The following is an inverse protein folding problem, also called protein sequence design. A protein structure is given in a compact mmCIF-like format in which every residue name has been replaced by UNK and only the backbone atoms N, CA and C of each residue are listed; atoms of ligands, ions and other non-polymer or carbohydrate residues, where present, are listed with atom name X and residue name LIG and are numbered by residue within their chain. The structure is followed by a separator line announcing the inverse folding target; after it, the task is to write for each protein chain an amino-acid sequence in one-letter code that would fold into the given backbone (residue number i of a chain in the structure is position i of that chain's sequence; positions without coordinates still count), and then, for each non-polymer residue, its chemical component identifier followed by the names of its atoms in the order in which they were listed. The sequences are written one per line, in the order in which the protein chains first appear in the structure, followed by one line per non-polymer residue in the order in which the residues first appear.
data_IF_390213325813
#
_entry.id   IF_390213325813
#
_cell.length_a   1.000
_cell.length_b   1.000
_cell.length_c   1.000
_cell.angle_alpha   90.00
_cell.angle_beta   90.00
_cell.angle_gamma   90.00
#
_symmetry.space_group_name_H-M   'P 1'
#
loop_
_entity.id
_entity.type
_entity.pdbx_description
1 polymer ?
#
# COMPACT_ATOMS: atom_id res chain seq x y z
N UNK A 1 -5.34 18.50 36.33
CA UNK A 1 -4.27 18.49 35.64
C UNK A 1 -4.22 19.35 34.59
N UNK A 2 -3.36 20.47 34.07
CA UNK A 2 -3.23 20.80 33.20
C UNK A 2 -2.63 20.17 31.88
N UNK A 3 -3.15 20.66 30.91
CA UNK A 3 -3.26 19.83 29.46
C UNK A 3 -1.71 20.12 29.19
N UNK A 4 -0.93 19.21 28.35
CA UNK A 4 0.56 19.53 27.86
C UNK A 4 0.18 20.76 26.53
N UNK A 5 1.06 21.79 26.53
CA UNK A 5 1.14 22.35 25.40
C UNK A 5 2.76 22.32 24.83
N UNK A 6 2.69 22.21 23.32
CA UNK A 6 4.22 21.82 22.80
C UNK A 6 4.82 23.29 22.73
N UNK A 7 6.33 23.08 22.88
CA UNK A 7 7.27 24.28 22.68
C UNK A 7 7.03 24.77 21.64
N UNK A 8 6.70 24.61 20.41
CA UNK A 8 6.89 25.04 18.72
C UNK A 8 5.37 25.42 19.00
N UNK A 9 4.50 25.36 19.91
CA UNK A 9 3.05 25.93 19.44
C UNK A 9 3.13 27.02 18.49
N UNK A 10 4.06 27.98 19.19
CA UNK A 10 3.83 29.55 18.58
C UNK A 10 4.63 29.85 17.46
N UNK A 11 5.94 28.51 17.04
CA UNK A 11 6.50 29.08 15.98
C UNK A 11 5.54 28.56 14.91
N UNK A 12 4.60 27.27 14.93
CA UNK A 12 3.69 26.77 13.87
C UNK A 12 2.91 27.57 13.72
N UNK A 13 2.42 28.31 15.01
CA UNK A 13 1.06 29.27 14.57
C UNK A 13 1.64 30.59 13.91
N UNK A 14 3.11 30.97 13.86
CA UNK A 14 3.74 32.49 13.18
C UNK A 14 4.03 32.14 11.74
N UNK A 15 4.37 30.34 11.43
CA UNK A 15 4.67 30.31 10.03
C UNK A 15 3.16 29.78 9.21
N UNK A 16 2.03 29.46 10.07
CA UNK A 16 0.80 29.18 9.51
C UNK A 16 0.46 30.32 8.98
N UNK A 17 0.48 31.58 9.96
CA UNK A 17 0.03 32.59 9.42
C UNK A 17 0.85 33.75 8.15
N UNK A 18 2.30 32.95 7.98
CA UNK A 18 3.10 34.01 7.15
C UNK A 18 2.89 33.80 6.17
N UNK A 19 2.25 32.17 5.66
CA UNK A 19 1.96 31.42 4.28
C UNK A 19 0.37 32.33 4.07
N UNK A 20 -0.66 32.55 4.81
CA UNK A 20 -1.91 32.99 4.85
C UNK A 20 -2.10 34.36 4.05
N UNK A 21 -2.12 34.69 2.81
CA UNK A 21 -2.86 35.62 1.97
C UNK A 21 -4.05 36.11 2.01
N UNK A 22 -4.65 37.58 2.01
CA UNK A 22 -5.69 37.54 1.97
C UNK A 22 -6.78 37.05 1.10
N UNK A 23 -6.96 36.87 -0.14
CA UNK A 23 -7.51 36.40 -1.09
C UNK A 23 -6.64 35.55 -1.93
N UNK A 24 -6.26 34.47 -1.75
CA UNK A 24 -5.53 33.14 -2.02
C UNK A 24 -6.19 32.23 -2.89
N UNK A 25 -7.13 31.84 -2.78
CA UNK A 25 -8.05 30.97 -3.22
C UNK A 25 -9.14 31.44 -4.24
N UNK A 26 -9.83 32.41 -3.89
CA UNK A 26 -10.98 33.28 -4.73
C UNK A 26 -10.38 34.88 -4.12
N UNK A 27 -10.70 35.69 -5.02
CA UNK A 27 -10.53 37.21 -5.41
C UNK A 27 -11.37 37.48 -4.86
N UNK A 28 -11.64 39.27 -4.59
CA UNK A 28 -12.80 39.93 -3.62
C UNK A 28 -13.66 39.86 -4.52
N UNK A 29 -15.16 39.75 -3.79
CA UNK A 29 -16.50 39.60 -4.03
C UNK A 29 -16.42 41.05 -5.02
N UNK A 30 -16.26 42.07 -4.97
CA UNK A 30 -16.05 43.44 -5.61
C UNK A 30 -14.90 43.96 -5.58
N UNK A 31 -14.45 44.00 -6.86
CA UNK A 31 -13.06 44.35 -7.40
C UNK A 31 -13.10 46.49 -7.15
N UNK A 32 -11.94 46.72 -6.26
CA UNK A 32 -12.04 48.31 -6.24
C UNK A 32 -11.90 48.48 -7.23
N UNK A 33 -12.06 49.41 -7.65
CA UNK A 33 -12.07 50.20 -9.53
C UNK A 33 -11.11 51.28 -9.10
N UNK A 34 -9.54 51.07 -9.27
CA UNK A 34 -8.65 52.85 -9.15
C UNK A 34 -9.76 53.61 -9.51
N UNK A 35 -9.17 55.11 -8.58
CA UNK A 35 -9.52 56.68 -9.13
C UNK A 35 -8.90 56.61 -10.70
N UNK A 36 -9.49 57.83 -11.38
CA UNK A 36 -8.51 58.21 -12.86
C UNK A 36 -6.99 58.77 -12.54
N UNK A 37 -6.99 59.43 -10.79
CA UNK A 37 -6.32 59.91 -10.59
C UNK A 37 -4.92 58.92 -9.78
N UNK A 38 -5.44 57.66 -9.67
CA UNK A 38 -4.57 56.78 -9.34
C UNK A 38 -3.58 56.05 -10.15
N UNK A 39 -2.94 56.83 -11.05
CA UNK A 39 -2.26 56.21 -12.87
C UNK A 39 -0.94 55.90 -11.78
N UNK A 40 -0.61 55.08 -12.57
CA UNK A 40 0.86 54.44 -12.43
C UNK A 40 1.74 55.30 -13.03
N UNK A 41 2.67 56.18 -11.93
CA UNK A 41 3.26 57.05 -12.55
C UNK A 41 5.08 56.04 -12.39
N UNK A 42 5.89 57.19 -12.89
CA UNK A 42 7.30 56.16 -13.48
C UNK A 42 7.94 55.75 -12.08
N UNK A 43 8.57 54.68 -11.98
CA UNK A 43 9.42 54.01 -10.97
C UNK A 43 8.29 53.98 -9.75
N UNK A 44 7.21 54.01 -10.02
CA UNK A 44 6.41 53.61 -8.08
C UNK A 44 6.60 52.26 -8.01
N UNK A 45 6.82 51.18 -8.84
CA UNK A 45 6.52 49.52 -8.48
C UNK A 45 8.21 49.18 -8.25
N UNK A 46 9.09 50.26 -8.60
CA UNK A 46 10.74 49.54 -8.66
C UNK A 46 11.03 49.48 -7.02
N UNK A 47 11.75 48.17 -6.59
CA UNK A 47 11.84 48.09 -5.30
C UNK A 47 12.58 49.04 -4.72
N UNK A 48 12.57 49.95 -3.78
CA UNK A 48 13.56 50.93 -3.64
C UNK A 48 15.06 50.29 -2.61
N UNK A 49 15.66 49.79 -2.63
CA UNK A 49 17.09 49.09 -2.62
C UNK A 49 17.48 49.88 -1.24
N UNK A 50 17.71 49.30 0.43
CA UNK A 50 18.27 49.73 1.66
C UNK A 50 19.39 50.39 0.98
N UNK A 51 19.79 51.41 0.94
CA UNK A 51 21.42 51.95 1.32
C UNK A 51 22.59 50.95 1.99
N UNK A 52 23.13 50.25 0.98
CA UNK A 52 24.61 49.83 1.40
C UNK A 52 24.96 49.84 3.31
N UNK A 53 24.23 49.10 4.22
CA UNK A 53 25.49 48.77 5.34
C UNK A 53 26.47 48.37 5.24
N UNK A 54 27.67 48.36 5.93
CA UNK A 54 28.75 48.07 5.91
C UNK A 54 28.61 46.86 6.27
N UNK A 55 28.90 45.79 5.82
CA UNK A 55 28.77 44.21 6.15
C UNK A 55 29.62 43.95 7.29
N UNK A 56 28.50 43.24 7.71
CA UNK A 56 29.07 42.67 9.25
C UNK A 56 29.85 41.45 8.90
N UNK A 57 30.96 41.66 9.02
CA UNK A 57 32.50 40.69 8.28
C UNK A 57 32.19 39.57 8.16
N UNK A 58 31.63 38.89 7.19
CA UNK A 58 31.87 37.39 6.57
C UNK A 58 33.25 36.79 7.39
N UNK A 59 32.82 35.54 7.81
CA UNK A 59 34.11 34.93 8.15
C UNK A 59 35.51 35.12 7.10
N UNK A 60 36.69 36.36 7.25
CA UNK A 60 37.56 36.37 6.24
C UNK A 60 38.11 34.42 6.61
N UNK A 61 38.25 33.87 5.44
CA UNK A 61 39.19 32.25 5.35
C UNK A 61 40.10 32.77 4.81
N UNK A 62 41.02 32.43 6.28
CA UNK A 62 42.37 31.92 6.40
C UNK A 62 43.09 32.35 4.96
N UNK A 63 43.99 33.08 3.68
CA UNK A 63 44.43 33.21 3.25
C UNK A 63 45.69 31.76 3.08
N UNK A 64 45.48 31.28 2.33
CA UNK A 64 46.36 29.67 1.98
C UNK A 64 48.04 30.18 1.72
N UNK A 65 48.66 30.24 2.81
CA UNK A 65 50.11 31.11 2.70
C UNK A 65 51.09 30.53 1.81
N UNK A 66 51.43 30.27 0.63
CA UNK A 66 52.26 30.05 -0.42
C UNK A 66 53.54 30.42 0.07
N UNK A 67 54.28 29.13 -0.15
CA UNK A 67 56.45 29.01 0.30
C UNK A 67 56.60 30.00 -0.74
N UNK A 68 57.38 30.80 0.73
CA UNK A 68 58.34 31.69 -0.44
C UNK A 68 58.88 31.31 -0.93
N UNK A 69 59.80 32.19 -1.58
CA UNK A 69 60.71 31.81 -2.88
C UNK A 69 62.16 31.58 -2.70
N UNK A 70 62.42 31.66 -1.03
CA UNK A 70 63.79 31.67 -0.13
C UNK A 70 63.15 29.73 0.79
N UNK A 71 61.84 29.38 0.36
CA UNK A 71 61.90 28.03 0.87
C UNK A 71 62.32 26.94 0.18
N UNK A 72 63.38 26.30 0.91
CA UNK A 72 63.89 25.06 0.19
C UNK A 72 63.69 23.63 1.30
N UNK A 73 62.43 22.49 0.81
CA UNK A 73 61.98 21.87 1.77
C UNK A 73 62.73 20.63 2.28
N UNK A 74 63.63 20.23 2.91
CA UNK A 74 64.54 19.89 3.51
C UNK A 74 64.43 18.29 2.91
N UNK A 75 65.12 18.14 1.67
CA UNK A 75 65.29 16.95 0.68
C UNK A 75 66.27 16.03 0.90
N UNK A 76 66.82 16.29 1.99
CA UNK A 76 68.04 15.79 2.11
C UNK A 76 68.36 14.34 3.49
N UNK A 77 66.99 13.39 3.22
CA UNK A 77 67.44 12.04 4.27
C UNK A 77 68.40 11.35 3.16
N UNK A 78 70.01 11.10 3.76
CA UNK A 78 70.69 10.24 3.14
C UNK A 78 69.98 8.87 2.82
N UNK A 79 69.28 8.66 2.43
CA UNK A 79 68.59 7.35 1.96
C UNK A 79 69.47 6.20 1.48
N UNK A 80 69.93 5.28 2.09
CA UNK A 80 70.71 3.77 1.36
C UNK A 80 69.70 3.23 0.24
N UNK A 81 69.44 3.73 -0.65
CA UNK A 81 68.50 2.71 -1.64
C UNK A 81 69.18 1.29 -1.95
N UNK A 82 70.13 1.17 -1.83
CA UNK A 82 70.64 -0.67 -2.17
C UNK A 82 70.02 -1.40 -1.05
N UNK A 83 70.57 -0.79 0.58
CA UNK A 83 69.84 -1.34 1.76
C UNK A 83 67.95 -1.48 1.95
N UNK A 84 67.48 -0.45 1.50
CA UNK A 84 65.81 -0.04 1.10
C UNK A 84 65.32 -1.39 0.14
N UNK A 85 66.15 -1.58 -1.09
CA UNK A 85 65.90 -2.11 -2.34
C UNK A 85 65.85 -3.89 -2.04
N UNK A 86 67.44 -3.98 -0.95
CA UNK A 86 67.36 -5.57 -0.43
C UNK A 86 66.41 -5.85 0.16
N UNK A 87 65.91 -4.85 1.62
CA UNK A 87 64.71 -4.86 2.25
C UNK A 87 63.40 -4.99 1.79
N UNK A 88 63.03 -4.45 0.52
CA UNK A 88 61.59 -4.21 -0.29
C UNK A 88 61.72 -5.59 -0.42
N UNK A 89 62.68 -6.40 -1.48
CA UNK A 89 62.81 -7.77 -2.48
C UNK A 89 63.14 -8.87 -1.02
N UNK A 90 63.47 -8.92 0.12
CA UNK A 90 63.49 -9.49 1.12
C UNK A 90 61.61 -9.77 1.88
N UNK A 91 61.10 -8.58 1.56
CA UNK A 91 60.05 -8.65 3.01
C UNK A 91 59.00 -8.66 1.73
N UNK A 92 59.29 -8.47 0.31
CA UNK A 92 57.72 -8.61 -0.41
C UNK A 92 57.66 -9.52 -0.92
N UNK A 93 56.14 -9.51 -0.82
CA UNK A 93 55.42 -10.67 -1.04
C UNK A 93 56.08 -11.62 -2.56
N UNK A 94 56.04 -12.27 -2.65
CA UNK A 94 55.77 -12.82 -4.24
C UNK A 94 54.89 -12.90 -5.44
N UNK A 95 55.55 -12.49 -6.46
CA UNK A 95 53.79 -12.35 -7.69
C UNK A 95 53.35 -13.45 -7.16
N UNK A 96 51.91 -13.66 -7.34
CA UNK A 96 51.08 -14.44 -7.70
C UNK A 96 51.25 -15.11 -8.97
N UNK A 97 51.79 -16.27 -9.73
CA UNK A 97 51.72 -16.60 -10.53
C UNK A 97 50.11 -16.51 -11.17
N UNK A 98 49.91 -15.93 -12.86
CA UNK A 98 48.87 -16.23 -13.40
C UNK A 98 48.74 -17.99 -13.64
N UNK A 99 47.33 -17.86 -14.07
CA UNK A 99 46.98 -19.06 -14.26
C UNK A 99 47.28 -19.51 -16.20
N UNK A 100 48.61 -20.02 -16.41
CA UNK A 100 48.42 -20.18 -18.38
C UNK A 100 48.43 -21.82 -18.59
N UNK A 101 47.87 -21.91 -19.43
CA UNK A 101 48.31 -23.45 -19.95
C UNK A 101 49.15 -23.37 -21.06
N UNK A 102 50.11 -24.82 -21.53
CA UNK A 102 50.91 -24.49 -22.60
C UNK A 102 50.86 -25.56 -23.48
N UNK A 103 50.48 -25.24 -24.32
CA UNK A 103 49.97 -26.55 -25.33
C UNK A 103 50.86 -27.13 -26.52
N UNK A 104 52.04 -26.05 -26.82
CA UNK A 104 52.74 -26.60 -27.66
C UNK A 104 54.46 -26.69 -26.97
N UNK A 105 54.96 -27.60 -27.85
CA UNK A 105 56.66 -27.86 -27.48
C UNK A 105 56.92 -27.19 -27.40
N UNK A 106 57.09 -25.74 -28.18
CA UNK A 106 57.57 -24.47 -28.14
C UNK A 106 57.26 -24.16 -27.11
N UNK A 107 56.68 -23.94 -26.10
CA UNK A 107 56.44 -23.28 -24.78
C UNK A 107 55.68 -22.02 -25.38
N UNK A 108 54.38 -21.90 -26.00
CA UNK A 108 53.11 -20.54 -26.37
C UNK A 108 52.18 -21.22 -25.89
N UNK A 109 52.56 -19.88 -24.34
CA UNK A 109 51.04 -19.81 -23.42
C UNK A 109 50.09 -19.15 -23.66
N UNK A 110 49.06 -19.58 -23.14
CA UNK A 110 47.63 -18.72 -23.29
C UNK A 110 47.11 -18.52 -21.76
N UNK A 111 46.49 -17.33 -21.07
CA UNK A 111 45.74 -17.31 -20.22
C UNK A 111 44.58 -17.93 -20.29
N UNK A 112 44.73 -18.71 -18.94
CA UNK A 112 43.37 -19.43 -18.62
C UNK A 112 42.05 -18.72 -18.30
N UNK A 113 42.40 -17.66 -17.56
CA UNK A 113 41.44 -16.79 -17.29
C UNK A 113 40.28 -16.22 -18.12
N UNK A 114 40.89 -15.39 -19.34
CA UNK A 114 39.92 -15.20 -20.73
C UNK A 114 39.97 -16.64 -21.35
N UNK A 115 40.12 -17.43 -21.39
CA UNK A 115 40.07 -18.60 -22.71
C UNK A 115 38.49 -19.40 -22.33
N UNK A 116 37.99 -19.17 -21.24
CA UNK A 116 36.90 -19.72 -20.71
C UNK A 116 36.97 -21.32 -20.61
N UNK A 117 38.05 -21.72 -20.52
CA UNK A 117 38.85 -23.20 -20.17
C UNK A 117 38.37 -23.22 -18.94
N UNK A 118 38.49 -22.35 -18.09
CA UNK A 118 38.73 -22.01 -16.54
C UNK A 118 37.33 -21.80 -15.91
N UNK A 119 36.58 -22.55 -14.94
CA UNK A 119 35.28 -22.56 -14.47
C UNK A 119 34.95 -21.75 -13.74
N UNK A 120 35.12 -19.94 -13.50
CA UNK A 120 34.80 -19.09 -12.62
C UNK A 120 33.64 -19.00 -11.98
N UNK A 121 32.40 -19.80 -12.43
CA UNK A 121 31.24 -19.62 -11.47
C UNK A 121 31.12 -20.81 -11.02
N UNK A 122 31.56 -22.20 -10.76
CA UNK A 122 31.14 -23.52 -9.85
C UNK A 122 30.98 -22.67 -8.38
N UNK A 123 32.20 -22.08 -8.21
CA UNK A 123 32.08 -22.20 -6.28
C UNK A 123 31.12 -20.59 -6.01
N UNK A 124 30.47 -20.20 -6.98
CA UNK A 124 29.89 -19.33 -6.27
C UNK A 124 28.84 -19.50 -5.10
N UNK A 125 29.00 -18.85 -3.98
CA UNK A 125 28.00 -19.17 -3.01
C UNK A 125 26.26 -19.69 -3.18
N UNK A 126 25.64 -19.12 -4.47
CA UNK A 126 24.70 -18.66 -4.72
C UNK A 126 24.41 -20.01 -6.03
N UNK A 127 25.14 -20.89 -6.25
CA UNK A 127 25.06 -21.57 -7.21
C UNK A 127 24.13 -22.61 -6.85
N UNK A 128 23.37 -22.89 -7.53
CA UNK A 128 22.67 -23.76 -7.82
C UNK A 128 21.30 -23.53 -6.42
N UNK A 129 21.36 -22.14 -5.99
CA UNK A 129 20.12 -21.58 -5.08
C UNK A 129 19.41 -21.14 -5.81
N UNK A 130 17.97 -21.37 -5.56
CA UNK A 130 17.07 -20.29 -5.96
C UNK A 130 17.40 -18.70 -5.79
N UNK A 131 17.05 -18.04 -6.48
CA UNK A 131 17.35 -16.72 -6.01
C UNK A 131 15.61 -16.17 -5.24
N UNK A 132 16.03 -15.33 -4.42
CA UNK A 132 15.39 -14.54 -3.61
C UNK A 132 13.82 -14.07 -4.47
N UNK A 133 14.07 -13.52 -5.60
CA UNK A 133 12.98 -12.77 -6.25
C UNK A 133 12.22 -13.36 -6.50
N UNK A 134 12.73 -15.19 -7.38
CA UNK A 134 11.80 -16.16 -7.82
C UNK A 134 10.78 -16.88 -6.77
N UNK A 135 11.48 -16.89 -5.51
CA UNK A 135 10.60 -17.32 -4.24
C UNK A 135 9.42 -16.20 -4.15
N UNK A 136 9.85 -15.19 -3.74
CA UNK A 136 8.46 -14.12 -4.02
C UNK A 136 6.93 -13.75 -5.07
N UNK A 137 8.20 -14.07 -6.12
CA UNK A 137 6.98 -14.09 -7.56
C UNK A 137 5.99 -14.96 -7.26
N UNK A 138 6.59 -16.54 -7.13
CA UNK A 138 5.67 -17.55 -6.65
C UNK A 138 4.74 -17.39 -5.60
N UNK A 139 5.17 -17.22 -4.46
CA UNK A 139 4.22 -16.61 -3.25
C UNK A 139 3.06 -15.47 -3.38
N UNK A 140 3.65 -14.64 -4.37
CA UNK A 140 2.30 -13.11 -4.73
C UNK A 140 1.45 -14.17 -5.86
N UNK A 141 1.85 -14.94 -6.75
CA UNK A 141 0.71 -15.73 -7.83
C UNK A 141 0.22 -16.79 -6.80
N UNK A 142 0.45 -17.29 -6.18
CA UNK A 142 -0.25 -18.39 -4.99
C UNK A 142 -1.20 -17.72 -4.76
N UNK A 143 -0.95 -16.15 -4.02
CA UNK A 143 -1.69 -15.07 -3.33
C UNK A 143 -3.05 -14.76 -4.19
N UNK A 144 -2.55 -14.34 -5.29
CA UNK A 144 -3.54 -13.65 -6.40
C UNK A 144 -3.95 -15.01 -7.07
N UNK A 145 -4.12 -16.37 -7.10
CA UNK A 145 -4.93 -17.33 -7.42
C UNK A 145 -5.84 -17.59 -6.14
N UNK A 146 -5.35 -17.87 -5.14
CA UNK A 146 -6.42 -17.91 -3.73
C UNK A 146 -7.26 -16.95 -3.46
N UNK A 147 -6.84 -15.52 -4.33
CA UNK A 147 -8.07 -14.65 -3.94
C UNK A 147 -8.58 -15.06 -5.24
N UNK A 148 -8.26 -15.24 -6.39
CA UNK A 148 -9.64 -14.54 -7.32
C UNK A 148 -10.26 -16.06 -7.26
N UNK A 149 -9.68 -17.12 -6.36
CA UNK A 149 -10.87 -18.26 -5.84
C UNK A 149 -11.98 -18.32 -5.00
N UNK A 150 -11.62 -16.98 -4.21
CA UNK A 150 -12.05 -16.79 -2.94
C UNK A 150 -13.42 -16.00 -3.68
N UNK A 151 -12.59 -14.77 -4.29
CA UNK A 151 -13.72 -14.31 -5.08
C UNK A 151 -14.95 -14.98 -6.13
N UNK A 152 -14.61 -16.03 -6.76
CA UNK A 152 -15.39 -16.71 -7.77
C UNK A 152 -15.99 -17.28 -6.62
N UNK A 153 -15.77 -18.08 -5.49
CA UNK A 153 -16.38 -18.77 -4.72
C UNK A 153 -17.80 -17.99 -4.19
N UNK A 154 -17.25 -16.63 -4.00
CA UNK A 154 -18.04 -15.56 -3.08
C UNK A 154 -19.28 -15.03 -3.91
N UNK A 155 -18.94 -14.67 -5.64
CA UNK A 155 -20.11 -14.45 -6.67
C UNK A 155 -20.97 -16.18 -6.90
N UNK A 156 -20.49 -17.11 -6.23
CA UNK A 156 -21.16 -18.45 -6.45
C UNK A 156 -22.03 -18.27 -5.88
N UNK A 157 -21.49 -18.15 -4.36
CA UNK A 157 -22.84 -18.06 -3.34
C UNK A 157 -23.89 -17.01 -3.04
N UNK A 158 -23.33 -15.67 -3.76
CA UNK A 158 -24.04 -14.87 -3.82
C UNK A 158 -25.41 -14.95 -5.04
N UNK A 159 -24.79 -15.72 -5.67
CA UNK A 159 -25.85 -16.00 -6.49
C UNK A 159 -26.38 -17.49 -6.13
N UNK A 160 -26.02 -18.24 -5.72
CA UNK A 160 -26.41 -19.48 -5.05
C UNK A 160 -27.88 -18.89 -4.30
N UNK A 161 -29.02 -19.71 -4.53
CA UNK A 161 -30.45 -19.53 -3.26
C UNK A 161 -29.69 -20.01 -2.57
N UNK A 162 -30.30 -19.34 -1.29
CA UNK A 162 -30.29 -20.01 -0.06
C UNK A 162 -31.20 -20.97 0.27
N UNK A 163 -30.39 -22.37 1.11
CA UNK A 163 -30.93 -23.51 1.32
C UNK A 163 -31.25 -23.17 2.53
N UNK A 164 -32.25 -23.12 3.13
CA UNK A 164 -33.15 -23.51 4.78
C UNK A 164 -32.63 -24.93 5.62
N UNK A 165 -32.07 -24.04 6.36
CA UNK A 165 -31.46 -25.05 7.47
C UNK A 165 -33.24 -26.17 8.18
N UNK A 166 -32.59 -27.45 8.74
CA UNK A 166 -33.46 -28.20 9.39
C UNK A 166 -33.97 -27.19 10.43
N UNK A 167 -33.67 -26.46 11.33
CA UNK A 167 -33.96 -25.95 12.03
C UNK A 167 -34.87 -24.59 11.65
N UNK A 168 -34.45 -24.04 10.90
CA UNK A 168 -35.29 -23.27 10.31
C UNK A 168 -36.76 -23.90 9.80
N UNK A 169 -36.52 -24.82 9.14
CA UNK A 169 -37.95 -25.58 8.22
C UNK A 169 -38.37 -25.70 10.04
N UNK A 170 -37.79 -26.76 10.83
CA UNK A 170 -38.38 -27.23 12.27
C UNK A 170 -39.65 -25.96 12.52
N UNK A 171 -38.87 -24.49 12.83
CA UNK A 171 -39.79 -23.28 12.91
C UNK A 171 -40.95 -22.67 12.49
N UNK A 172 -40.59 -22.66 10.81
CA UNK A 172 -41.50 -22.83 9.95
C UNK A 172 -42.96 -23.53 9.85
N UNK A 173 -42.44 -24.75 9.99
CA UNK A 173 -43.38 -25.63 10.06
C UNK A 173 -44.45 -25.71 11.54
N UNK A 174 -43.32 -25.37 12.53
CA UNK A 174 -44.24 -25.03 13.61
C UNK A 174 -45.17 -23.83 13.56
N UNK A 175 -44.52 -22.62 12.97
CA UNK A 175 -45.17 -21.21 13.14
C UNK A 175 -46.34 -21.56 12.16
N UNK A 176 -46.52 -22.27 11.21
CA UNK A 176 -47.49 -22.35 10.25
C UNK A 176 -48.54 -23.49 11.10
N UNK A 177 -48.17 -24.76 11.62
CA UNK A 177 -49.35 -25.46 12.43
C UNK A 177 -49.94 -24.52 13.61
N UNK A 178 -49.38 -23.96 13.80
CA UNK A 178 -50.04 -22.92 14.95
C UNK A 178 -50.80 -21.58 14.56
N UNK A 179 -50.80 -21.26 13.46
CA UNK A 179 -51.53 -20.78 12.39
C UNK A 179 -52.88 -21.33 11.96
N UNK A 180 -52.47 -22.31 11.69
CA UNK A 180 -53.17 -23.52 11.33
C UNK A 180 -54.88 -23.83 12.23
N UNK A 181 -54.29 -24.13 13.61
CA UNK A 181 -54.72 -24.19 14.57
C UNK A 181 -55.65 -22.76 15.27
N UNK A 182 -54.91 -21.89 15.17
CA UNK A 182 -55.46 -20.71 15.44
C UNK A 182 -57.09 -20.34 14.60
N UNK A 183 -56.79 -20.52 13.12
CA UNK A 183 -57.96 -20.34 12.34
C UNK A 183 -58.68 -21.43 12.59
N UNK A 184 -58.10 -22.40 12.67
CA UNK A 184 -59.44 -23.60 12.47
C UNK A 184 -60.12 -23.46 14.09
N UNK A 185 -59.38 -23.49 14.91
CA UNK A 185 -60.28 -22.53 16.43
C UNK A 185 -61.46 -21.30 15.91
N UNK A 186 -61.15 -20.80 15.44
CA UNK A 186 -62.03 -19.71 14.88
C UNK A 186 -63.28 -20.52 13.67
N UNK A 187 -62.50 -21.47 12.75
CA UNK A 187 -63.90 -21.66 12.29
C UNK A 187 -64.41 -22.65 13.05
N UNK A 188 -64.22 -23.41 13.92
CA UNK A 188 -65.20 -24.21 15.11
C UNK A 188 -65.98 -23.52 15.41
N UNK A 189 -65.47 -22.22 16.08
CA UNK A 189 -66.44 -21.07 16.57
C UNK A 189 -67.64 -20.71 15.50
N UNK A 190 -67.66 -20.64 14.89
CA UNK A 190 -68.67 -20.45 14.00
C UNK A 190 -69.98 -20.92 14.35
N UNK A 191 -71.41 -20.15 14.21
CA UNK A 191 -72.23 -20.33 14.71
C UNK A 191 -72.99 -21.53 13.17
N UNK A 192 -73.71 -22.24 13.65
CA UNK A 192 -74.23 -23.46 13.05
C UNK A 192 -75.05 -22.71 11.51
N UNK A 193 -75.88 -21.81 11.96
CA UNK A 193 -76.56 -20.93 10.65
C UNK A 193 -75.86 -19.55 10.60
N UNK A 194 -75.72 -20.25 8.99
CA UNK A 194 -74.94 -19.00 8.32
C UNK A 194 -75.97 -18.20 7.26
N UNK A 195 -77.13 -17.65 7.40
CA UNK A 195 -77.82 -17.01 7.04
C UNK A 195 -77.59 -15.77 6.27
N UNK A 196 -77.06 -15.16 6.60
CA UNK A 196 -76.25 -13.29 6.66
C UNK A 196 -75.41 -13.43 5.57
N UNK A 197 -75.38 -12.65 4.69
CA UNK A 197 -74.20 -12.57 3.19
C UNK A 197 -73.08 -12.53 4.09
N UNK A 198 -72.59 -12.12 5.35
CA UNK A 198 -71.81 -11.62 6.01
C UNK A 198 -70.92 -13.09 6.38
N UNK A 199 -72.01 -13.57 6.81
CA UNK A 199 -71.75 -14.86 7.86
C UNK A 199 -71.40 -16.04 6.96
N UNK A 200 -71.75 -16.15 5.59
CA UNK A 200 -71.24 -16.95 3.93
C UNK A 200 -69.67 -16.00 4.09
N UNK A 201 -69.42 -15.47 3.53
CA UNK A 201 -68.49 -14.77 3.11
C UNK A 201 -67.40 -14.84 4.26
N UNK A 202 -67.37 -15.10 5.43
CA UNK A 202 -66.23 -15.29 6.58
C UNK A 202 -65.93 -16.09 6.76
N UNK A 203 -66.89 -17.08 6.49
CA UNK A 203 -66.85 -19.08 6.35
C UNK A 203 -66.11 -19.02 4.85
N UNK A 204 -66.31 -18.84 4.28
CA UNK A 204 -65.46 -18.52 2.38
C UNK A 204 -64.09 -18.37 3.12
N UNK A 205 -63.67 -16.98 3.47
CA UNK A 205 -62.36 -16.45 3.56
C UNK A 205 -61.77 -17.44 5.34
N UNK A 206 -62.43 -18.09 5.88
CA UNK A 206 -61.83 -19.24 6.67
C UNK A 206 -61.14 -19.92 6.43
N UNK A 207 -62.11 -20.48 5.68
CA UNK A 207 -62.19 -22.46 4.56
C UNK A 207 -60.98 -21.93 3.43
N UNK A 208 -60.63 -20.47 2.68
CA UNK A 208 -59.88 -20.70 1.52
C UNK A 208 -57.94 -20.30 2.62
N UNK A 209 -58.51 -19.85 4.00
CA UNK A 209 -57.32 -19.55 4.31
C UNK A 209 -56.62 -20.78 4.92
N UNK A 210 -57.59 -21.60 5.56
CA UNK A 210 -57.44 -23.36 5.56
C UNK A 210 -56.59 -24.13 4.98
N UNK A 211 -57.30 -23.57 3.56
CA UNK A 211 -57.13 -24.64 2.32
C UNK A 211 -55.38 -24.30 1.94
N UNK A 212 -54.91 -22.96 2.39
CA UNK A 212 -53.60 -22.32 1.83
C UNK A 212 -52.47 -22.80 2.51
N UNK A 213 -53.04 -22.95 4.01
CA UNK A 213 -52.24 -23.04 5.14
C UNK A 213 -52.15 -24.75 4.69
N UNK A 214 -52.57 -25.95 4.47
CA UNK A 214 -52.81 -27.05 4.34
C UNK A 214 -52.11 -27.27 3.17
N UNK A 215 -52.01 -26.69 1.56
CA UNK A 215 -51.00 -26.59 1.12
C UNK A 215 -49.81 -26.35 1.36
N UNK A 216 -49.62 -25.17 1.94
CA UNK A 216 -47.86 -24.75 2.12
C UNK A 216 -47.38 -25.30 3.36
N UNK A 217 -48.23 -26.02 4.32
CA UNK A 217 -47.67 -27.01 4.92
C UNK A 217 -47.25 -28.84 4.47
N UNK A 218 -48.06 -28.89 3.13
CA UNK A 218 -47.90 -30.09 2.49
C UNK A 218 -46.69 -30.14 1.89
N UNK A 219 -46.28 -28.70 1.25
CA UNK A 219 -45.39 -28.59 0.28
C UNK A 219 -44.45 -28.14 1.17
N UNK A 220 -44.33 -27.97 2.20
CA UNK A 220 -42.61 -27.75 2.99
C UNK A 220 -42.45 -29.11 3.37
N UNK A 221 -43.51 -30.00 4.09
CA UNK A 221 -43.31 -31.38 4.30
C UNK A 221 -42.67 -32.30 3.46
N UNK A 222 -43.27 -32.01 2.43
CA UNK A 222 -43.28 -33.23 0.79
C UNK A 222 -41.75 -32.96 0.55
N UNK A 223 -40.90 -31.49 0.95
CA UNK A 223 -39.42 -31.65 0.37
C UNK A 223 -38.16 -31.07 1.17
N UNK A 224 -37.73 -31.99 1.03
CA UNK A 224 -36.52 -32.56 2.19
C UNK A 224 -35.73 -31.05 1.97
N UNK A 225 -35.15 -30.53 0.68
CA UNK A 225 -34.39 -29.47 0.31
C UNK A 225 -35.24 -28.46 -0.15
N UNK A 226 -35.22 -27.10 0.52
CA UNK A 226 -36.31 -26.15 -0.18
C UNK A 226 -34.87 -25.10 -0.37
N UNK A 227 -34.74 -24.28 -1.17
CA UNK A 227 -34.19 -23.17 -1.74
C UNK A 227 -34.79 -21.90 -1.98
N UNK A 228 -34.85 -20.75 -0.87
CA UNK A 228 -35.42 -19.70 -1.32
C UNK A 228 -34.45 -18.47 -2.28
N UNK A 229 -35.35 -18.28 -2.97
CA UNK A 229 -34.97 -17.14 -3.56
C UNK A 229 -34.28 -15.56 -2.67
N UNK A 230 -33.49 -15.11 -2.43
CA UNK A 230 -32.19 -13.90 -2.31
C UNK A 230 -33.56 -12.85 -2.32
#
# INVERSE_FOLDING_TARGET
PLRYISKYSEHVRREAEKNKSQWKTMGPAKVAVPSPNDFLQKRSKEPKLAPKKKEQEGEKLLPLSVPGRTYHPVTRIKKNFIYKNAVAVIKGEPKKPRHFCVDTRQGDKYLLEPSGLFPKYIRKKNYGVIPKYVTRRNEEMKREEEEYQASVLEQLKKKAMKSLSEEERTNILKALKKNWEEINRAFQTLPILTDTRYKKMHKEELELKLKQLEHDIAAIEKHKTIYIAN
#
